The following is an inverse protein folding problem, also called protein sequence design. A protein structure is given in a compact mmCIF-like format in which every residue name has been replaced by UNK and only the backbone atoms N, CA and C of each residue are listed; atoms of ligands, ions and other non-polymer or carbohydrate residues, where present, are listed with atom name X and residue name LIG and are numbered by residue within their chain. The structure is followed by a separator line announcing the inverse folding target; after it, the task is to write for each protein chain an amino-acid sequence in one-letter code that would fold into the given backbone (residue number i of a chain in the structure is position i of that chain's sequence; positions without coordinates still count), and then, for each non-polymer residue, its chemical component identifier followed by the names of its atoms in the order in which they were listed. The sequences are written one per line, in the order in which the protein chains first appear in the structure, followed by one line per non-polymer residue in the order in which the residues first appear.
data_IF_051319395000
#
_entry.id   IF_051319395000
#
_cell.length_a   1.000
_cell.length_b   1.000
_cell.length_c   1.000
_cell.angle_alpha   90.00
_cell.angle_beta   90.00
_cell.angle_gamma   90.00
#
_symmetry.space_group_name_H-M   'P 1'
#
loop_
_entity.id
_entity.type
_entity.pdbx_description
1 polymer ?
#
# COMPACT_ATOMS: atom_id res chain seq x y z
N UNK A 1 24.80 7.08 -5.99
CA UNK A 1 23.30 6.86 -5.40
C UNK A 1 23.28 5.67 -4.67
N UNK A 2 22.73 4.82 -3.93
CA UNK A 2 22.24 3.86 -3.45
C UNK A 2 21.22 2.81 -4.37
N UNK A 3 21.62 1.71 -4.42
CA UNK A 3 20.66 0.88 -4.77
C UNK A 3 19.67 0.48 -3.90
N UNK A 4 18.11 0.34 -4.31
CA UNK A 4 17.08 0.30 -3.24
C UNK A 4 17.39 -1.22 -2.55
N UNK A 5 17.94 -2.28 -2.81
CA UNK A 5 18.17 -3.42 -2.01
C UNK A 5 19.30 -3.26 -0.92
N UNK A 6 19.99 -2.10 -1.07
CA UNK A 6 20.94 -1.75 -0.17
C UNK A 6 20.72 -0.65 0.65
N UNK A 7 19.36 -0.39 0.74
CA UNK A 7 18.51 0.66 1.56
C UNK A 7 17.95 0.29 3.03
N UNK A 8 18.14 0.74 3.84
CA UNK A 8 17.81 0.66 5.60
C UNK A 8 16.27 1.33 5.40
N UNK A 9 15.71 1.18 6.39
CA UNK A 9 14.31 1.73 6.86
C UNK A 9 14.52 3.31 7.22
N UNK A 10 15.43 3.67 7.80
CA UNK A 10 15.80 4.90 7.70
C UNK A 10 16.32 5.76 6.83
N UNK A 11 16.76 5.27 5.31
CA UNK A 11 16.74 5.33 4.13
C UNK A 11 15.61 6.01 3.77
N UNK A 12 14.44 4.87 3.49
CA UNK A 12 12.84 5.40 2.77
C UNK A 12 12.31 6.00 3.62
N UNK A 13 12.63 6.40 4.96
CA UNK A 13 12.12 7.21 5.91
C UNK A 13 12.23 8.96 5.11
N UNK A 14 12.95 9.08 4.58
CA UNK A 14 13.75 10.14 4.20
C UNK A 14 13.89 10.51 2.79
N UNK A 15 13.36 9.41 2.01
CA UNK A 15 13.87 9.10 0.23
C UNK A 15 12.51 9.77 -0.32
N UNK A 16 13.12 11.47 -1.47
CA UNK A 16 11.98 11.81 -1.73
C UNK A 16 11.83 10.69 -3.39
N UNK A 17 10.26 10.95 -4.14
CA UNK A 17 9.89 10.81 -5.37
C UNK A 17 11.26 10.23 -6.60
N UNK A 18 12.04 11.16 -6.43
CA UNK A 18 12.83 10.89 -7.44
C UNK A 18 14.00 9.80 -7.17
N UNK A 19 14.64 10.24 -5.59
CA UNK A 19 15.23 9.16 -4.92
C UNK A 19 15.05 7.89 -5.09
N UNK A 20 13.95 7.99 -4.45
CA UNK A 20 12.98 6.09 -5.26
C UNK A 20 13.23 5.61 -6.14
N UNK A 21 12.91 6.36 -7.11
CA UNK A 21 12.57 5.58 -8.41
C UNK A 21 14.46 5.91 -9.01
N UNK A 22 15.40 6.72 -9.03
CA UNK A 22 16.66 6.08 -8.90
C UNK A 22 17.30 4.86 -8.08
N UNK A 23 16.86 4.86 -7.14
CA UNK A 23 17.11 3.93 -6.15
C UNK A 23 16.74 2.21 -6.62
N UNK A 24 15.25 2.23 -7.44
CA UNK A 24 14.95 1.06 -8.00
C UNK A 24 15.33 0.92 -9.23
N UNK A 25 15.75 2.09 -10.14
CA UNK A 25 16.75 1.74 -11.60
C UNK A 25 17.59 1.49 -11.13
N UNK A 26 18.34 1.44 -10.11
CA UNK A 26 19.80 0.87 -9.81
C UNK A 26 19.69 -0.08 -9.31
N UNK A 27 18.58 -0.96 -9.14
CA UNK A 27 18.20 -2.31 -8.62
C UNK A 27 17.93 -3.59 -9.81
N UNK A 28 18.29 -2.53 -11.39
CA UNK A 28 18.04 -3.70 -12.32
C UNK A 28 16.83 -4.78 -12.43
N UNK A 29 16.17 -3.82 -11.63
CA UNK A 29 14.85 -4.95 -11.73
C UNK A 29 14.45 -6.08 -10.67
N UNK A 30 14.94 -6.36 -9.61
CA UNK A 30 15.72 -7.05 -8.56
C UNK A 30 15.15 -6.47 -7.44
N UNK A 31 13.95 -5.32 -7.43
CA UNK A 31 12.89 -4.93 -6.19
C UNK A 31 11.70 -5.90 -6.38
N UNK A 32 11.33 -6.38 -5.03
CA UNK A 32 10.34 -7.37 -5.19
C UNK A 32 8.67 -6.55 -4.46
N UNK A 33 8.00 -6.63 -5.23
CA UNK A 33 6.53 -5.79 -4.57
C UNK A 33 5.72 -7.33 -4.59
N UNK A 34 5.51 -6.73 -2.91
CA UNK A 34 4.57 -7.64 -2.73
C UNK A 34 3.52 -7.33 -2.15
N UNK A 35 1.93 -7.84 -2.96
CA UNK A 35 1.03 -7.58 -2.69
C UNK A 35 0.10 -8.26 -1.95
N UNK A 36 -0.66 -7.18 -0.75
CA UNK A 36 -1.49 -8.22 0.49
C UNK A 36 -2.98 -7.06 0.33
N UNK A 37 -3.63 -8.11 1.29
CA UNK A 37 -5.21 -7.33 0.94
C UNK A 37 -5.17 -7.48 2.87
N UNK A 38 -5.51 -5.78 3.13
CA UNK A 38 -5.51 -5.30 4.47
C UNK A 38 -6.57 -6.16 5.46
N UNK A 39 -7.61 -5.83 4.89
CA UNK A 39 -8.71 -6.52 5.37
C UNK A 39 -9.07 -7.53 5.87
N UNK A 40 -8.48 -8.92 5.56
CA UNK A 40 -8.29 -10.32 5.28
C UNK A 40 -7.39 -10.24 6.81
N UNK A 41 -7.92 -11.67 7.22
CA UNK A 41 -7.38 -12.19 8.70
C UNK A 41 -5.89 -12.53 8.54
N UNK A 42 -4.96 -12.11 9.56
CA UNK A 42 -3.54 -12.29 9.65
C UNK A 42 -3.35 -13.53 9.05
N UNK A 43 -2.13 -14.30 8.68
CA UNK A 43 -2.02 -15.58 8.46
C UNK A 43 -1.41 -15.77 9.42
N UNK A 44 -0.35 -15.53 10.41
CA UNK A 44 0.26 -15.70 11.76
C UNK A 44 -1.06 -15.58 13.09
N UNK A 45 -1.81 -14.57 12.75
CA UNK A 45 -2.98 -14.08 14.13
C UNK A 45 -2.17 -12.92 14.47
N UNK A 46 -0.94 -13.13 15.20
CA UNK A 46 -0.77 -11.87 16.06
C UNK A 46 0.39 -10.38 15.01
N UNK A 47 0.51 -11.15 14.06
CA UNK A 47 1.34 -9.89 13.20
C UNK A 47 0.33 -9.72 11.81
N UNK A 48 0.63 -8.60 11.14
CA UNK A 48 -0.13 -8.17 9.70
C UNK A 48 0.48 -8.60 8.54
N UNK A 49 -0.53 -9.10 7.74
CA UNK A 49 0.15 -10.03 6.57
C UNK A 49 1.02 -8.68 5.76
N UNK A 50 1.17 -7.98 5.91
CA UNK A 50 2.21 -6.60 5.47
C UNK A 50 3.55 -7.20 6.42
N UNK A 51 3.50 -7.57 7.51
CA UNK A 51 4.85 -7.89 8.18
C UNK A 51 4.87 -9.19 7.70
N UNK A 52 4.48 -10.30 7.94
CA UNK A 52 4.65 -11.31 6.97
C UNK A 52 5.45 -11.39 5.86
N UNK A 53 4.85 -10.67 4.76
CA UNK A 53 5.66 -10.63 3.52
C UNK A 53 6.68 -9.73 3.71
N UNK A 54 7.27 -9.03 4.34
CA UNK A 54 7.81 -8.06 4.94
C UNK A 54 8.97 -8.90 5.40
N UNK A 55 8.87 -10.02 5.92
CA UNK A 55 9.85 -11.15 6.59
C UNK A 55 10.24 -12.16 5.68
N UNK A 56 9.37 -12.25 4.91
CA UNK A 56 9.36 -13.28 3.55
C UNK A 56 10.29 -12.80 2.54
N UNK A 57 11.02 -11.03 2.48
CA UNK A 57 11.82 -10.91 1.35
C UNK A 57 11.33 -10.06 0.82
N UNK A 58 9.85 -9.35 0.69
CA UNK A 58 8.99 -7.92 0.04
C UNK A 58 10.13 -6.65 0.30
N UNK A 59 10.89 -6.12 -0.76
CA UNK A 59 11.13 -5.04 -0.71
C UNK A 59 10.30 -3.72 -0.81
N UNK A 60 9.24 -3.79 -1.46
CA UNK A 60 8.03 -2.60 -1.50
C UNK A 60 6.82 -3.46 -1.09
N UNK A 61 5.73 -2.80 -0.22
CA UNK A 61 4.07 -3.33 -0.04
C UNK A 61 3.58 -2.91 -0.66
N UNK A 62 2.44 -3.52 -1.73
CA UNK A 62 1.38 -3.06 -2.09
C UNK A 62 -0.03 -3.61 -1.46
N UNK A 63 -0.78 -2.60 -1.06
CA UNK A 63 -1.93 -2.83 0.00
C UNK A 63 -3.06 -2.67 -1.12
N UNK A 64 -3.83 -3.90 -1.39
CA UNK A 64 -4.74 -3.79 -2.17
C UNK A 64 -6.14 -3.92 -1.11
N UNK A 65 -6.77 -3.44 -1.92
CA UNK A 65 -9.14 -3.01 -1.49
C UNK A 65 -8.47 -1.95 -0.57
N UNK A 66 -7.33 -1.21 -0.24
CA UNK A 66 -7.28 -0.76 0.98
C UNK A 66 -8.00 0.86 0.39
N UNK A 67 -8.84 1.01 1.40
CA UNK A 67 -9.80 2.34 1.46
C UNK A 67 -9.17 3.32 2.31
N UNK A 68 -8.60 5.05 1.25
CA UNK A 68 -8.14 5.73 2.30
C UNK A 68 -9.04 6.63 3.17
N UNK A 69 -10.49 6.18 3.06
CA UNK A 69 -11.96 6.67 3.68
C UNK A 69 -12.01 6.00 4.96
N UNK A 70 -11.79 4.78 4.86
CA UNK A 70 -11.64 3.65 5.83
C UNK A 70 -10.09 2.43 6.10
N UNK A 71 -9.42 2.97 6.52
CA UNK A 71 -8.67 2.33 6.35
C UNK A 71 -8.64 0.85 7.53
N UNK A 72 -8.66 -0.19 7.19
CA UNK A 72 -8.41 -1.39 7.67
C UNK A 72 -7.33 -2.16 7.61
N UNK A 73 -6.81 -2.56 8.80
CA UNK A 73 -5.48 -3.59 8.23
C UNK A 73 -5.41 -4.43 9.55
N UNK A 74 -5.99 -5.15 9.31
CA UNK A 74 -6.42 -6.58 10.20
C UNK A 74 -4.82 -7.14 10.75
N UNK A 75 -4.65 -7.12 12.32
CA UNK A 75 -3.88 -7.06 13.00
C UNK A 75 -3.16 -6.32 13.66
N UNK A 76 -3.39 -5.23 12.71
CA UNK A 76 -2.51 -3.87 13.06
C UNK A 76 -2.90 -3.39 14.80
N UNK A 77 -2.12 -2.98 15.49
CA UNK A 77 -2.42 -2.36 17.06
C UNK A 77 -3.21 -1.39 16.54
N UNK A 78 -3.76 -0.97 17.62
CA UNK A 78 -4.65 0.38 17.61
C UNK A 78 -4.12 1.15 17.32
N UNK A 79 -4.58 2.22 16.37
CA UNK A 79 -4.09 3.15 15.23
C UNK A 79 -5.39 3.97 15.05
N UNK A 80 -4.81 5.43 14.52
CA UNK A 80 -5.65 6.43 14.34
C UNK A 80 -5.63 6.03 12.68
N UNK A 81 -6.64 6.39 12.15
CA UNK A 81 -6.85 6.10 10.33
C UNK A 81 -5.77 7.09 9.68
N UNK A 82 -5.39 8.19 9.93
CA UNK A 82 -4.57 8.66 9.20
C UNK A 82 -2.76 8.29 9.35
N UNK A 83 -2.57 7.28 10.63
CA UNK A 83 -1.70 6.52 10.51
C UNK A 83 -1.33 5.24 10.28
N UNK A 84 -2.00 4.81 9.72
CA UNK A 84 -2.22 3.25 9.72
C UNK A 84 -1.10 2.91 8.05
N UNK A 85 -1.09 4.04 7.33
CA UNK A 85 0.27 3.80 6.33
C UNK A 85 1.46 4.06 6.89
N UNK A 86 1.61 4.89 7.51
CA UNK A 86 2.58 5.36 8.71
C UNK A 86 3.42 4.44 9.48
N UNK A 87 2.05 3.25 10.46
CA UNK A 87 2.59 1.93 11.36
C UNK A 87 2.77 1.08 10.89
N UNK A 88 2.10 0.80 9.35
CA UNK A 88 2.94 -0.14 8.45
C UNK A 88 4.00 0.11 8.45
N UNK A 89 4.74 0.99 7.24
CA UNK A 89 6.10 1.48 7.20
C UNK A 89 7.09 1.09 8.46
N UNK A 90 6.47 1.85 10.16
CA UNK A 90 7.14 1.46 10.94
C UNK A 90 7.69 0.03 11.58
N UNK A 91 6.48 -0.61 11.25
CA UNK A 91 6.55 -2.50 11.62
C UNK A 91 7.52 -3.23 10.82
N UNK A 92 7.07 -2.44 9.09
CA UNK A 92 7.94 -2.94 8.23
C UNK A 92 9.30 -2.83 7.95
N UNK A 93 9.34 -1.80 7.91
CA UNK A 93 11.06 -0.67 7.20
C UNK A 93 11.14 -0.61 5.98
N UNK A 94 9.60 -0.98 5.57
CA UNK A 94 9.31 -0.54 3.59
C UNK A 94 8.87 0.07 3.67
N UNK A 95 8.69 0.65 1.89
CA UNK A 95 7.99 1.22 1.30
C UNK A 95 6.81 0.60 1.04
N UNK A 96 5.46 1.82 1.31
CA UNK A 96 4.01 0.91 1.31
C UNK A 96 3.24 1.62 0.30
N UNK A 97 2.77 1.20 -0.42
CA UNK A 97 1.53 1.50 -1.64
C UNK A 97 0.48 0.88 -1.46
N UNK A 98 -0.29 1.73 -2.31
CA UNK A 98 -1.83 1.13 -2.45
C UNK A 98 -2.18 1.22 -3.95
N UNK A 99 -3.88 0.50 -4.01
CA UNK A 99 -3.77 0.44 -5.35
C UNK A 99 -5.30 1.70 -5.38
N UNK A 100 -5.49 2.06 -6.49
CA UNK A 100 -6.13 3.17 -7.00
C UNK A 100 -7.59 2.36 -7.97
N UNK A 101 -8.30 2.13 -8.15
CA UNK A 101 -9.29 1.68 -9.21
C UNK A 101 -10.18 2.15 -10.08
N UNK A 102 -9.80 3.10 -11.43
CA UNK A 102 -10.52 4.01 -12.12
C UNK A 102 -12.09 2.96 -12.41
N UNK A 103 -12.64 3.45 -12.15
CA UNK A 103 -14.32 4.21 -12.17
C UNK A 103 -14.48 4.34 -13.84
N UNK A 104 -15.11 3.77 -14.81
CA UNK A 104 -15.54 4.18 -16.02
C UNK A 104 -16.90 4.94 -15.92
N UNK A 105 -16.98 6.07 -16.30
CA UNK A 105 -17.82 6.98 -16.19
C UNK A 105 -19.47 6.27 -16.52
N UNK A 106 -20.00 6.16 -16.00
CA UNK A 106 -21.44 5.98 -15.94
C UNK A 106 -21.92 4.61 -15.64
N UNK A 107 -21.12 3.67 -15.15
CA UNK A 107 -21.28 2.09 -13.95
C UNK A 107 -20.84 2.39 -12.95
N UNK A 108 -22.21 2.62 -12.21
CA UNK A 108 -22.43 1.90 -10.26
C UNK A 108 -22.23 0.10 -10.55
N UNK A 109 -21.22 -0.03 -10.30
CA UNK A 109 -21.17 -1.48 -9.63
C UNK A 109 -22.16 -2.23 -9.55
N UNK A 110 -22.32 -3.04 -10.96
CA UNK A 110 -23.57 -3.43 -10.89
C UNK A 110 -23.41 -5.02 -11.11
N UNK A 111 -22.20 -5.42 -10.57
CA UNK A 111 -22.19 -6.84 -10.31
C UNK A 111 -22.34 -7.23 -8.91
N UNK A 112 -23.44 -8.12 -8.42
CA UNK A 112 -23.96 -8.70 -7.32
C UNK A 112 -22.78 -9.24 -6.93
N UNK A 113 -21.84 -8.70 -6.19
CA UNK A 113 -20.39 -9.47 -5.96
C UNK A 113 -20.68 -9.20 -4.24
N UNK A 114 -20.10 -9.88 -3.72
CA UNK A 114 -19.83 -9.97 -2.21
C UNK A 114 -19.13 -8.81 -1.20
N UNK A 115 -20.18 -8.13 -0.74
CA UNK A 115 -20.42 -6.26 -0.03
C UNK A 115 -18.59 -6.62 0.21
N UNK A 116 -17.34 -7.32 0.84
CA UNK A 116 -16.19 -7.34 0.75
C UNK A 116 -15.65 -7.00 -0.50
N UNK A 117 -15.92 -7.31 -1.54
CA UNK A 117 -15.34 -6.92 -2.75
C UNK A 117 -16.03 -5.61 -3.66
N UNK A 118 -17.01 -5.05 -3.02
CA UNK A 118 -17.79 -3.92 -3.50
C UNK A 118 -16.55 -2.93 -3.27
N UNK A 119 -16.67 -2.22 -4.64
CA UNK A 119 -15.43 -0.49 -4.34
C UNK A 119 -16.51 0.14 -4.18
N UNK A 120 -15.37 0.25 -2.74
CA UNK A 120 -16.02 1.68 -2.21
C UNK A 120 -15.74 3.31 -2.84
N UNK A 121 -16.30 4.12 -2.14
CA UNK A 121 -15.34 5.63 -2.57
C UNK A 121 -14.00 5.75 -2.13
N UNK A 122 -13.46 4.98 -1.04
CA UNK A 122 -12.23 5.65 -0.63
C UNK A 122 -11.18 4.51 -1.95
N UNK A 123 -11.38 3.40 -2.28
CA UNK A 123 -10.78 2.73 -3.14
C UNK A 123 -10.87 3.19 -4.58
N UNK A 124 -11.45 4.54 -5.18
CA UNK A 124 -11.95 4.96 -6.54
C UNK A 124 -10.50 6.32 -6.98
N UNK A 125 -10.11 6.00 -7.87
CA UNK A 125 -8.72 7.03 -8.29
C UNK A 125 -9.07 8.05 -8.48
N UNK A 126 -9.83 8.49 -7.66
CA UNK A 126 -9.87 10.15 -8.09
C UNK A 126 -8.61 11.14 -7.43
N UNK A 127 -8.41 12.29 -7.94
CA UNK A 127 -7.59 13.19 -7.34
C UNK A 127 -7.50 13.42 -5.61
N UNK A 128 -8.47 13.19 -5.18
CA UNK A 128 -8.77 13.87 -3.56
C UNK A 128 -8.64 12.38 -3.05
N UNK A 129 -8.63 11.39 -3.37
CA UNK A 129 -8.18 9.92 -2.55
C UNK A 129 -6.76 9.50 -2.84
N UNK A 130 -6.39 10.18 -3.95
CA UNK A 130 -4.56 10.24 -4.45
C UNK A 130 -4.27 11.31 -3.39
N UNK A 131 -4.73 12.50 -2.98
CA UNK A 131 -3.98 13.38 -1.87
C UNK A 131 -4.54 12.30 -0.91
N UNK A 132 -5.33 11.95 -0.03
CA UNK A 132 -5.84 11.68 0.82
C UNK A 132 -4.59 10.73 1.16
N UNK A 133 -4.51 9.89 0.22
CA UNK A 133 -3.27 8.86 0.55
C UNK A 133 -1.72 9.08 1.02
N UNK A 134 -1.66 10.42 0.03
CA UNK A 134 -0.08 10.84 0.30
C UNK A 134 -0.22 11.52 1.82
N UNK A 135 -0.83 11.90 2.49
CA UNK A 135 -1.09 12.58 3.17
C UNK A 135 -1.35 11.84 4.20
N UNK A 136 -1.59 10.44 4.19
CA UNK A 136 -1.77 9.39 5.06
C UNK A 136 0.15 8.64 4.99
N UNK A 137 0.70 9.27 4.01
CA UNK A 137 2.26 8.62 3.52
C UNK A 137 2.65 7.68 2.68
N UNK A 138 1.54 7.40 1.90
CA UNK A 138 1.50 6.54 1.37
C UNK A 138 2.87 6.60 0.36
N UNK A 139 3.63 5.55 -0.34
CA UNK A 139 4.83 6.19 -1.26
C UNK A 139 4.93 6.05 -2.96
N UNK A 140 3.67 5.11 -3.37
CA UNK A 140 3.50 4.90 -4.57
C UNK A 140 1.77 4.44 -5.13
N UNK A 141 1.06 4.79 -5.77
CA UNK A 141 -0.08 3.95 -6.16
C UNK A 141 -0.18 3.98 -7.53
N UNK A 142 -0.69 2.29 -7.16
CA UNK A 142 -0.66 1.47 -8.40
C UNK A 142 -1.90 1.81 -9.21
N UNK A 143 -2.67 2.16 -10.05
CA UNK A 143 -3.86 2.42 -10.89
C UNK A 143 -3.88 1.11 -11.44
N UNK A 144 -5.46 0.33 -11.39
CA UNK A 144 -5.26 -0.56 -11.67
C UNK A 144 -7.06 -1.03 -12.51
N UNK A 145 -7.31 -0.51 -13.77
CA UNK A 145 -7.84 -0.68 -14.65
C UNK A 145 -7.98 -2.09 -15.61
N UNK A 146 -9.50 -2.34 -15.39
CA UNK A 146 -9.76 -3.68 -16.48
C UNK A 146 -10.09 -2.70 -17.82
#
# INVERSE_FOLDING_TARGET
MKRFLDCTASDFENMKKKELLEAISASEGRVLVCETIGILQPMLGDVTNAEFVASMGADMILLNMFDVNHPVIQGLPKTEDREVIRKIKQLTGRPVGINLEPLEQGKESSVETNEMWKLSGGRVATLENAKTAVEMGVDFIVLTGN
#
